data_IF_869796955554
#
_entry.id   IF_869796955554
#
_cell.length_a   1.000
_cell.length_b   1.000
_cell.length_c   1.000
_cell.angle_alpha   90.00
_cell.angle_beta   90.00
_cell.angle_gamma   90.00
#
_symmetry.space_group_name_H-M   'P 1'
#
loop_
_entity.id
_entity.type
_entity.pdbx_description
1 polymer ?
#
# COMPACT_ATOMS: atom_id res chain seq x y z
N UNK A 1 -8.88 15.15 3.27
CA UNK A 1 -7.19 14.65 3.38
C UNK A 1 -6.34 14.42 2.39
N UNK A 2 -5.52 15.46 2.19
CA UNK A 2 -4.67 15.15 0.57
C UNK A 2 -3.49 14.17 1.03
N UNK A 3 -3.53 12.94 0.40
CA UNK A 3 -1.78 12.21 0.58
C UNK A 3 -0.93 12.73 -0.69
N UNK A 4 0.17 13.29 -0.70
CA UNK A 4 1.08 13.50 -1.39
C UNK A 4 1.65 12.70 -2.02
N UNK A 5 1.37 11.77 -2.88
CA UNK A 5 2.39 10.96 -3.63
C UNK A 5 3.48 11.09 -4.15
N UNK A 6 3.74 12.26 -4.76
CA UNK A 6 5.17 12.69 -5.42
C UNK A 6 5.34 14.29 -4.52
N UNK A 7 6.64 14.61 -4.94
CA UNK A 7 6.65 16.10 -4.55
C UNK A 7 7.48 16.55 -5.65
N UNK A 8 7.50 16.45 -6.75
CA UNK A 8 8.82 16.51 -8.59
C UNK A 8 7.53 17.76 -8.60
N UNK A 9 6.02 17.99 -8.75
CA UNK A 9 5.36 18.55 -9.75
C UNK A 9 4.19 18.36 -8.25
N UNK A 10 3.64 20.03 -8.00
CA UNK A 10 2.38 20.21 -7.65
C UNK A 10 1.37 19.27 -7.89
N UNK A 11 0.99 18.99 -8.85
CA UNK A 11 0.17 17.95 -9.18
C UNK A 11 0.07 16.35 -8.44
N UNK A 12 1.06 16.14 -7.87
CA UNK A 12 0.81 14.38 -7.57
C UNK A 12 0.30 14.29 -6.15
N UNK A 13 -1.05 14.52 -6.10
CA UNK A 13 -1.75 14.58 -4.71
C UNK A 13 -2.90 14.05 -5.16
N UNK A 14 -3.18 13.02 -3.92
CA UNK A 14 -4.39 12.21 -4.10
C UNK A 14 -5.36 12.25 -3.42
N UNK A 15 -6.80 13.35 -4.36
CA UNK A 15 -7.33 14.02 -3.69
C UNK A 15 -8.62 13.23 -3.17
N UNK A 16 -9.02 13.16 -2.05
CA UNK A 16 -9.96 11.63 -1.31
C UNK A 16 -11.60 12.24 -1.74
N UNK A 17 -12.25 11.57 -2.04
CA UNK A 17 -13.63 11.65 -1.97
C UNK A 17 -14.25 10.63 -0.76
N UNK A 18 -13.73 9.73 -0.53
CA UNK A 18 -13.77 8.94 0.80
C UNK A 18 -13.10 8.28 1.66
N UNK A 19 -13.37 8.78 3.09
CA UNK A 19 -12.52 8.42 4.06
C UNK A 19 -13.43 6.93 4.62
N UNK A 20 -12.73 5.44 4.99
CA UNK A 20 -13.62 5.02 5.93
C UNK A 20 -12.28 4.91 6.96
N UNK A 21 -12.59 4.93 8.02
CA UNK A 21 -11.85 4.92 9.45
C UNK A 21 -12.24 3.23 9.79
N UNK A 22 -11.14 3.15 10.17
CA UNK A 22 -10.84 1.47 11.06
C UNK A 22 -12.39 0.99 11.70
N UNK A 23 -12.56 1.61 12.48
CA UNK A 23 -14.00 1.79 13.86
C UNK A 23 -15.45 1.41 12.34
N UNK A 24 -15.33 2.30 11.61
CA UNK A 24 -16.54 2.24 10.61
C UNK A 24 -16.26 0.63 9.80
N UNK A 25 -14.81 0.67 9.06
CA UNK A 25 -14.32 -1.09 8.39
C UNK A 25 -14.83 -2.07 9.26
N UNK A 26 -14.98 -2.21 10.18
CA UNK A 26 -15.21 -2.93 10.77
C UNK A 26 -16.69 -3.71 11.14
N UNK A 27 -17.78 -2.05 11.23
CA UNK A 27 -18.93 -2.49 11.21
C UNK A 27 -19.29 -2.60 10.00
N UNK A 28 -18.76 -2.36 8.93
CA UNK A 28 -18.82 -2.57 7.48
C UNK A 28 -19.03 -4.38 7.02
N UNK A 29 -17.54 -4.53 8.04
CA UNK A 29 -17.80 -6.75 8.10
C UNK A 29 -18.66 -7.47 8.10
N UNK A 30 -19.65 -6.45 9.22
CA UNK A 30 -20.45 -7.16 9.86
C UNK A 30 -21.81 -7.41 9.34
N UNK A 31 -22.08 -6.65 8.70
CA UNK A 31 -22.94 -6.13 7.78
C UNK A 31 -22.97 -6.83 6.02
N UNK A 32 -23.85 -7.47 5.54
CA UNK A 32 -24.30 -8.54 4.08
C UNK A 32 -24.49 -6.88 3.13
N UNK A 33 -24.31 -5.27 3.70
CA UNK A 33 -24.85 -4.49 2.59
C UNK A 33 -23.87 -4.65 0.96
N UNK A 34 -22.82 -4.99 1.61
CA UNK A 34 -21.32 -5.03 0.55
C UNK A 34 -21.29 -6.62 -0.41
N UNK A 35 -22.24 -7.24 -0.59
CA UNK A 35 -22.70 -8.56 -1.32
C UNK A 35 -22.05 -8.03 -2.68
N UNK A 36 -21.77 -7.30 -3.49
CA UNK A 36 -20.64 -6.96 -4.73
C UNK A 36 -19.67 -6.96 -4.87
N UNK A 37 -18.51 -6.92 -3.72
CA UNK A 37 -17.26 -7.01 -4.12
C UNK A 37 -16.63 -7.73 -3.01
N UNK A 38 -16.80 -8.87 -2.93
CA UNK A 38 -15.84 -9.94 -2.30
C UNK A 38 -14.45 -9.38 -2.53
N UNK A 39 -14.09 -9.27 -3.87
CA UNK A 39 -12.45 -9.27 -4.25
C UNK A 39 -11.97 -7.97 -3.60
N UNK A 40 -12.93 -6.70 -3.69
CA UNK A 40 -12.04 -5.16 -2.81
C UNK A 40 -11.87 -5.66 -1.35
N UNK A 41 -13.27 -6.34 -0.73
CA UNK A 41 -13.11 -6.52 0.61
C UNK A 41 -11.75 -7.67 0.99
N UNK A 42 -11.45 -8.39 0.23
CA UNK A 42 -10.20 -9.21 0.16
C UNK A 42 -8.97 -8.37 0.53
N UNK A 43 -8.79 -7.59 -0.47
CA UNK A 43 -7.73 -6.75 -0.98
C UNK A 43 -7.73 -6.07 0.24
N UNK A 44 -8.81 -4.94 -0.05
CA UNK A 44 -8.89 -4.03 1.17
C UNK A 44 -8.34 -3.98 3.14
N UNK A 45 -9.11 -5.03 3.39
CA UNK A 45 -9.03 -5.40 4.58
C UNK A 45 -8.63 -6.59 5.09
N UNK A 46 -7.86 -7.17 4.13
CA UNK A 46 -6.47 -8.43 4.42
C UNK A 46 -5.63 -7.92 5.44
N UNK A 47 -5.19 -7.88 6.72
CA UNK A 47 -4.28 -8.00 7.56
C UNK A 47 -2.97 -8.38 6.90
N UNK A 48 -3.32 -9.57 6.28
CA UNK A 48 -1.99 -10.31 5.83
C UNK A 48 -1.08 -9.50 4.67
N UNK A 49 0.34 -10.50 4.36
CA UNK A 49 1.21 -9.82 3.55
C UNK A 49 0.44 -9.35 2.03
N UNK A 50 0.31 -8.48 1.65
CA UNK A 50 -0.15 -8.16 0.50
C UNK A 50 -0.05 -8.42 -0.72
N UNK A 51 1.71 -8.95 -0.70
CA UNK A 51 2.15 -9.72 -2.00
C UNK A 51 1.94 -11.03 -1.62
N UNK A 52 1.43 -11.70 -0.56
CA UNK A 52 1.36 -13.26 -0.53
C UNK A 52 0.29 -13.45 -0.97
N UNK A 53 -1.10 -12.31 -0.94
CA UNK A 53 -2.33 -12.95 -0.87
C UNK A 53 -2.81 -12.88 -2.26
N UNK A 54 -2.10 -11.69 -3.04
CA UNK A 54 -1.71 -11.54 -4.51
C UNK A 54 -1.06 -12.62 -5.07
N UNK A 55 -0.36 -12.93 -4.57
CA UNK A 55 0.23 -14.60 -5.35
C UNK A 55 -0.84 -15.71 -4.97
N UNK A 56 -1.46 -15.87 -4.22
CA UNK A 56 -2.55 -16.93 -3.55
C UNK A 56 -3.81 -17.02 -4.47
N UNK A 57 -4.00 -15.57 -4.56
CA UNK A 57 -4.99 -15.12 -5.58
C UNK A 57 -4.81 -15.55 -7.44
N UNK A 58 -3.47 -14.98 -7.56
CA UNK A 58 -3.59 -15.09 -9.62
C UNK A 58 -2.47 -16.50 -9.76
N UNK A 59 -2.26 -16.85 -8.92
CA UNK A 59 -1.37 -18.29 -9.32
C UNK A 59 -0.06 -18.13 -10.14
N UNK A 60 0.84 -16.48 -9.79
CA UNK A 60 1.75 -16.96 -10.34
C UNK A 60 1.86 -15.20 -11.13
N UNK A 61 0.23 -14.85 -12.21
CA UNK A 61 0.68 -14.10 -12.62
C UNK A 61 0.97 -12.37 -12.44
N UNK A 62 1.25 -12.66 -10.91
CA UNK A 62 2.01 -11.01 -10.60
C UNK A 62 3.46 -11.88 -10.56
N UNK A 63 4.15 -11.46 -11.45
CA UNK A 63 5.79 -11.43 -10.58
C UNK A 63 6.32 -9.97 -10.19
N UNK A 64 5.89 -9.50 -8.64
CA UNK A 64 6.44 -8.44 -8.47
C UNK A 64 7.71 -7.61 -8.68
N UNK A 65 7.07 -6.96 -10.12
CA UNK A 65 8.59 -5.99 -10.15
C UNK A 65 8.59 -5.14 -9.30
N UNK A 66 9.50 -4.36 -8.26
CA UNK A 66 9.62 -3.38 -7.18
C UNK A 66 10.19 -2.53 -8.65
N UNK A 67 9.81 -1.57 -8.18
CA UNK A 67 10.51 -0.48 -9.50
C UNK A 67 10.57 0.91 -8.29
N UNK A 68 11.81 1.32 -6.98
CA UNK A 68 11.98 1.94 -6.62
C UNK A 68 11.63 3.28 -7.29
N UNK A 69 10.40 4.04 -7.20
CA UNK A 69 11.18 5.51 -7.12
C UNK A 69 11.85 5.85 -6.50
N UNK A 70 13.32 5.66 -6.71
CA UNK A 70 14.22 6.49 -5.53
C UNK A 70 13.75 7.26 -4.89
N UNK A 71 13.56 8.34 -4.45
CA UNK A 71 13.29 9.36 -3.67
C UNK A 71 13.43 8.91 -1.83
N UNK A 72 14.60 8.35 -1.44
CA UNK A 72 15.10 8.94 0.06
C UNK A 72 14.83 9.99 0.44
N UNK A 73 13.77 10.70 0.29
CA UNK A 73 13.44 11.83 0.77
C UNK A 73 13.70 12.39 2.38
N UNK A 74 13.99 12.66 2.87
CA UNK A 74 14.38 13.22 4.37
C UNK A 74 13.31 14.01 4.35
N UNK A 75 11.97 13.86 4.57
CA UNK A 75 10.90 14.57 5.46
C UNK A 75 10.26 14.73 6.60
N UNK A 76 10.52 15.78 7.34
CA UNK A 76 10.58 15.92 8.71
C UNK A 76 11.21 14.99 9.58
N UNK A 77 12.51 14.49 9.24
CA UNK A 77 13.44 13.05 9.77
C UNK A 77 12.60 11.54 9.28
N UNK A 78 11.68 11.83 8.84
CA UNK A 78 11.10 10.52 8.04
C UNK A 78 11.99 10.16 6.95
N UNK A 79 12.24 8.85 6.45
CA UNK A 79 12.04 8.22 5.37
C UNK A 79 11.08 7.78 4.38
N UNK A 80 11.13 8.41 3.47
CA UNK A 80 10.04 7.47 2.64
C UNK A 80 10.63 6.69 1.43
N UNK A 81 9.86 5.48 1.20
CA UNK A 81 10.04 4.80 0.13
C UNK A 81 8.97 4.66 -0.54
N UNK A 82 8.60 4.63 -2.17
CA UNK A 82 7.87 4.47 -2.83
C UNK A 82 8.18 3.08 -4.11
N UNK A 83 7.08 2.37 -3.78
CA UNK A 83 7.73 1.29 -4.95
C UNK A 83 5.98 0.90 -5.40
N UNK A 84 6.63 0.52 -7.09
CA UNK A 84 5.49 0.09 -7.82
C UNK A 84 5.57 -1.22 -7.54
N UNK A 85 3.86 -2.27 -7.85
CA UNK A 85 4.51 -3.86 -8.02
C UNK A 85 3.13 -3.64 -9.18
N UNK A 86 4.02 -4.59 -10.12
CA UNK A 86 3.53 -4.69 -11.23
C UNK A 86 2.59 -6.17 -11.98
N UNK A 87 2.30 -6.63 -12.50
CA UNK A 87 2.18 -8.04 -13.43
C UNK A 87 2.98 -8.30 -14.51
N UNK A 88 3.71 -9.61 -14.48
CA UNK A 88 4.11 -10.42 -15.99
C UNK A 88 4.31 -9.00 -16.82
N UNK A 89 3.16 -8.62 -17.24
CA UNK A 89 3.45 -7.61 -18.78
C UNK A 89 3.74 -6.12 -17.90
N UNK A 90 4.24 -6.02 -17.18
CA UNK A 90 4.97 -4.58 -16.41
C UNK A 90 3.60 -3.87 -16.37
N UNK A 91 2.50 -4.01 -15.80
CA UNK A 91 1.10 -3.06 -16.04
C UNK A 91 1.31 -2.90 -14.33
N UNK A 92 1.78 -1.48 -14.24
CA UNK A 92 1.90 -0.86 -12.53
C UNK A 92 -0.06 -1.46 -12.19
N UNK A 93 -0.12 -2.54 -11.25
CA UNK A 93 -1.09 -2.25 -10.21
C UNK A 93 -1.46 -2.03 -9.10
N UNK A 94 -0.14 -1.70 -7.99
CA UNK A 94 0.07 -1.56 -6.82
C UNK A 94 0.96 0.18 -6.80
N UNK A 95 0.58 1.10 -6.10
CA UNK A 95 1.48 2.06 -6.05
C UNK A 95 1.60 1.80 -4.58
N UNK A 96 2.76 2.01 -4.10
CA UNK A 96 2.69 1.80 -2.20
C UNK A 96 4.13 2.48 -1.64
N UNK A 97 3.06 3.56 -0.81
CA UNK A 97 4.24 4.77 -0.11
C UNK A 97 4.61 4.18 1.30
N UNK A 98 5.90 4.01 2.13
CA UNK A 98 6.33 4.05 3.11
C UNK A 98 6.55 5.24 3.98
N UNK A 99 6.56 5.46 4.84
CA UNK A 99 6.93 6.68 6.40
C UNK A 99 7.71 5.87 6.97
N UNK A 100 8.59 5.88 7.33
CA UNK A 100 9.65 5.07 8.63
C UNK A 100 9.90 5.77 9.98
N UNK A 101 10.02 5.87 10.82
CA UNK A 101 9.18 6.53 12.16
C UNK A 101 10.51 6.37 13.13
N UNK A 102 11.02 4.49 13.03
CA UNK A 102 11.88 4.47 13.62
C UNK A 102 13.56 3.77 13.63
N UNK A 103 14.51 4.42 14.32
CA UNK A 103 15.81 3.40 14.38
C UNK A 103 16.72 3.42 12.89
N UNK A 104 17.72 4.19 12.84
CA UNK A 104 18.57 3.69 11.86
C UNK A 104 19.26 2.41 10.94
N UNK A 105 19.21 1.41 12.16
CA UNK A 105 19.46 -0.50 12.20
C UNK A 105 18.41 -0.91 11.17
N UNK A 106 17.12 -1.01 11.40
CA UNK A 106 15.90 -1.56 10.92
C UNK A 106 15.90 -0.91 9.68
N UNK A 107 16.20 0.37 9.08
CA UNK A 107 16.06 1.49 8.23
C UNK A 107 17.49 0.93 7.34
N UNK A 108 18.62 0.65 7.58
CA UNK A 108 20.21 0.60 6.82
C UNK A 108 19.61 -1.16 6.55
N UNK A 109 18.95 -1.95 7.04
CA UNK A 109 18.75 -2.86 6.45
C UNK A 109 17.70 -3.58 5.53
N UNK A 110 16.68 -2.62 5.45
CA UNK A 110 15.65 -2.67 4.55
C UNK A 110 16.01 -1.41 2.84
N UNK A 111 17.43 -0.62 3.34
CA UNK A 111 17.94 -0.18 2.36
C UNK A 111 18.89 -1.62 1.35
N UNK A 112 19.39 -2.08 2.26
CA UNK A 112 20.67 -3.63 1.55
C UNK A 112 19.10 -4.04 0.60
N UNK A 113 18.19 -4.14 0.78
CA UNK A 113 17.27 -4.77 0.05
C UNK A 113 15.59 -4.33 -0.24
N UNK A 114 16.39 -3.09 -0.78
CA UNK A 114 15.39 -2.19 -2.10
C UNK A 114 15.22 -3.04 -2.91
N UNK A 115 14.77 -4.33 -3.39
CA UNK A 115 14.17 -4.79 -4.53
C UNK A 115 12.98 -6.19 -3.92
N UNK A 116 12.74 -5.85 -2.23
CA UNK A 116 12.06 -6.65 -1.66
C UNK A 116 10.91 -6.35 -1.11
N UNK A 117 9.12 -6.48 -1.14
CA UNK A 117 8.33 -6.32 -0.35
C UNK A 117 8.89 -5.74 1.69
N UNK A 118 8.48 -4.62 1.83
CA UNK A 118 8.77 -4.50 3.49
C UNK A 118 8.19 -5.17 4.06
N UNK A 119 6.82 -6.70 3.86
CA UNK A 119 6.65 -7.90 4.14
C UNK A 119 7.24 -8.75 4.56
N UNK A 120 8.28 -8.95 3.56
CA UNK A 120 9.58 -10.35 3.45
C UNK A 120 10.61 -9.40 4.36
N UNK A 121 10.56 -8.18 4.51
CA UNK A 121 12.20 -7.50 4.96
C UNK A 121 11.44 -7.61 6.58
N UNK A 122 10.42 -7.74 6.67
CA UNK A 122 9.81 -7.41 8.49
C UNK A 122 9.41 -9.17 8.77
N UNK A 123 9.39 -10.28 7.58
CA UNK A 123 9.59 -11.24 8.14
C UNK A 123 10.58 -11.75 8.58
N UNK A 124 11.80 -11.58 8.48
CA UNK A 124 12.57 -11.59 8.74
C UNK A 124 13.18 -11.48 10.63
N UNK A 125 12.49 -10.55 10.89
CA UNK A 125 12.63 -10.01 12.56
C UNK A 125 10.79 -10.43 12.92
N UNK A 126 9.98 -11.34 12.64
CA UNK A 126 9.20 -12.31 12.89
C UNK A 126 8.80 -12.17 14.31
N UNK A 127 9.12 -12.17 15.48
CA UNK A 127 8.80 -11.83 16.90
C UNK A 127 7.45 -11.34 17.50
N UNK A 128 7.48 -9.75 16.95
CA UNK A 128 7.19 -8.30 18.03
C UNK A 128 6.20 -7.29 16.57
N UNK A 129 6.04 -7.84 15.40
CA UNK A 129 5.53 -6.92 14.49
C UNK A 129 3.96 -7.23 14.60
N UNK A 130 3.33 -5.82 14.97
CA UNK A 130 1.96 -6.14 14.21
C UNK A 130 1.44 -5.14 12.85
N UNK A 131 0.46 -4.93 12.94
CA UNK A 131 -0.35 -4.56 11.37
C UNK A 131 -1.33 -4.03 11.64
N UNK A 132 -2.04 -2.95 11.27
CA UNK A 132 -2.81 -2.59 11.63
C UNK A 132 -3.63 -1.95 10.38
N UNK A 133 -4.82 -2.09 9.55
CA UNK A 133 -5.43 -1.11 8.66
C UNK A 133 -5.95 -0.21 9.38
N UNK A 134 -6.10 1.68 9.12
CA UNK A 134 -6.37 2.43 10.13
C UNK A 134 -7.33 3.28 8.79
N UNK A 135 -7.14 3.11 7.72
CA UNK A 135 -7.97 3.81 7.05
C UNK A 135 -8.19 3.39 5.52
N UNK A 136 -9.08 3.34 4.61
CA UNK A 136 -9.36 3.00 3.54
C UNK A 136 -9.54 4.12 2.89
N UNK A 137 -9.76 4.50 1.47
CA UNK A 137 -9.73 5.57 1.07
C UNK A 137 -10.35 5.17 -0.31
N UNK A 138 -11.21 6.43 -1.15
CA UNK A 138 -11.60 6.27 -2.28
C UNK A 138 -11.34 7.49 -2.96
N UNK A 139 -10.84 7.74 -4.24
CA UNK A 139 -10.38 8.71 -4.54
C UNK A 139 -10.09 8.85 -6.21
N UNK A 140 -9.30 10.50 -6.22
CA UNK A 140 -8.55 10.17 -7.83
C UNK A 140 -7.13 10.99 -7.10
N UNK A 141 -6.19 10.33 -8.23
CA UNK A 141 -5.14 11.65 -8.20
C UNK A 141 -4.52 11.21 -10.06
N UNK A 142 -4.11 12.30 -10.70
CA UNK A 142 -3.46 12.12 -11.76
C UNK A 142 -2.25 11.76 -11.89
N UNK A 143 -1.33 11.86 -10.53
CA UNK A 143 -0.03 11.04 -10.72
C UNK A 143 -0.25 9.26 -11.03
N UNK A 144 -1.68 8.58 -10.18
CA UNK A 144 -1.98 7.65 -10.02
C UNK A 144 -2.46 7.10 -11.69
N UNK A 145 -3.84 7.88 -11.94
CA UNK A 145 -4.29 8.04 -13.78
C UNK A 145 -3.18 7.56 -14.47
N UNK A 146 -1.96 8.67 -14.64
CA UNK A 146 -1.40 8.12 -15.69
C UNK A 146 -0.50 6.97 -15.67
N UNK A 147 0.06 6.38 -14.32
CA UNK A 147 0.91 4.91 -14.21
C UNK A 147 -0.61 4.04 -14.38
N UNK A 148 -1.16 3.86 -14.02
CA UNK A 148 -2.38 2.84 -14.49
C UNK A 148 -3.59 2.73 -15.20
N UNK A 149 -3.20 4.08 -16.03
CA UNK A 149 -3.80 4.07 -17.29
C UNK A 149 -5.41 3.69 -17.62
N UNK A 150 -5.60 4.29 -16.44
CA UNK A 150 -6.92 4.47 -16.12
C UNK A 150 -7.31 6.40 -15.46
N UNK A 151 -8.99 6.49 -15.77
CA UNK A 151 -9.34 7.99 -15.33
C UNK A 151 -10.01 7.13 -14.14
N UNK A 152 -10.23 6.25 -13.70
CA UNK A 152 -11.20 5.57 -12.69
C UNK A 152 -11.17 5.98 -11.45
N UNK A 153 -11.95 6.16 -10.13
CA UNK A 153 -11.08 6.40 -8.85
C UNK A 153 -10.61 5.42 -8.33
N UNK A 154 -9.42 5.43 -7.82
CA UNK A 154 -8.52 4.63 -6.68
C UNK A 154 -8.85 4.04 -5.82
N UNK A 155 -9.03 3.21 -5.31
CA UNK A 155 -9.16 2.46 -3.87
C UNK A 155 -7.40 2.63 -3.28
N UNK A 156 -7.52 3.06 -1.77
CA UNK A 156 -6.20 3.04 -1.37
C UNK A 156 -6.29 2.51 0.45
N UNK A 157 -5.58 2.40 1.07
CA UNK A 157 -5.38 2.13 2.38
C UNK A 157 -4.23 2.63 3.19
N UNK A 158 -4.15 2.88 4.05
CA UNK A 158 -3.00 2.97 4.93
C UNK A 158 -3.11 2.19 6.27
N UNK A 159 -2.08 1.68 6.52
CA UNK A 159 -1.45 0.63 7.21
C UNK A 159 -0.25 1.36 8.53
N UNK A 160 -0.73 0.56 9.67
CA UNK A 160 0.54 0.76 10.50
C UNK A 160 1.14 -0.45 11.21
N UNK A 161 2.23 -0.26 10.78
CA UNK A 161 3.09 -1.72 11.65
C UNK A 161 4.03 -1.04 13.00
N UNK A 162 3.65 -1.62 14.12
CA UNK A 162 3.99 -1.52 15.51
C UNK A 162 5.05 -2.60 15.18
N UNK A 163 6.37 -2.13 16.22
CA UNK A 163 7.16 -2.89 16.65
C UNK A 163 7.07 -2.74 18.20
N UNK A 164 6.83 -4.11 19.14
CA UNK A 164 6.87 -3.74 20.63
C UNK A 164 5.97 -2.65 20.82
N UNK A 165 4.62 -2.27 20.34
CA UNK A 165 3.75 -1.34 20.44
C UNK A 165 4.59 0.34 20.08
N UNK A 166 5.68 0.03 19.54
CA UNK A 166 5.78 1.40 18.90
C UNK A 166 5.69 1.29 17.71
N UNK A 167 4.87 2.71 16.55
CA UNK A 167 5.20 2.69 15.63
C UNK A 167 6.36 2.60 14.41
N UNK A 168 6.33 1.70 13.98
CA UNK A 168 7.66 1.70 12.90
C UNK A 168 8.12 1.70 11.78
N UNK A 169 6.60 1.73 10.85
CA UNK A 169 6.54 2.45 9.57
C UNK A 169 4.68 2.64 9.50
N UNK A 170 4.34 3.43 8.92
CA UNK A 170 3.25 4.22 8.18
C UNK A 170 3.28 3.53 6.42
N UNK A 171 2.07 3.01 5.85
CA UNK A 171 2.20 2.41 4.09
C UNK A 171 0.80 2.77 4.32
N UNK A 172 0.96 3.49 3.00
CA UNK A 172 -0.17 3.94 1.93
C UNK A 172 -0.32 3.03 0.70
N UNK A 173 -1.46 2.44 0.53
CA UNK A 173 -1.09 1.47 -0.72
C UNK A 173 -2.27 1.85 -1.54
N UNK A 174 -2.42 2.09 -2.53
CA UNK A 174 -3.03 2.31 -4.10
C UNK A 174 -3.11 1.34 -5.00
N UNK A 175 -4.46 1.43 -5.15
CA UNK A 175 -4.30 -0.43 -5.87
C UNK A 175 -5.25 0.56 -7.78
N UNK A 176 -4.51 -0.41 -8.58
CA UNK A 176 -5.47 0.31 -10.27
C UNK A 176 -6.88 -0.73 -9.79
N UNK A 177 -7.51 -0.18 -10.44
CA UNK A 177 -8.82 -0.24 -10.85
C UNK A 177 -9.16 -1.31 -11.09
N UNK A 178 -7.78 -1.78 -11.96
CA UNK A 178 -7.85 -3.30 -12.99
C UNK A 178 -7.31 -4.60 -11.76
N UNK A 179 -7.11 -4.51 -10.87
CA UNK A 179 -6.52 -5.30 -9.87
C UNK A 179 -7.28 -6.50 -9.70
N UNK A 180 -9.28 -6.12 -9.96
CA UNK A 180 -10.27 -6.86 -9.46
C UNK A 180 -10.40 -7.92 -10.58
N UNK A 181 -9.72 -7.97 -11.72
CA UNK A 181 -9.93 -8.40 -12.88
C UNK A 181 -9.14 -9.70 -12.96
N UNK A 182 -8.36 -9.76 -12.02
CA UNK A 182 -6.91 -10.67 -11.87
C UNK A 182 -7.49 -12.03 -11.00
N UNK A 183 -8.63 -11.45 -10.36
CA UNK A 183 -9.17 -12.42 -9.70
C UNK A 183 -10.23 -13.37 -10.19
#
# INVERSE_FOLDING_TARGET
MNIILNNKNREDIFVTIMILDKNVGQFLKSKPIISMLNKWQLILFSDGSLTQNLYSFTGNSIKTHIQNENSHILINTKKIRRIWLSDMEEKKLIFAQSSWHLKKDLIQKSEQNNKKPIGEILIKYKKDISKEIQEIYYGHSIYLNKYFQSQEPVWGRKCKLYYKKKLLVTIDEFFSPRLIYLF
#
